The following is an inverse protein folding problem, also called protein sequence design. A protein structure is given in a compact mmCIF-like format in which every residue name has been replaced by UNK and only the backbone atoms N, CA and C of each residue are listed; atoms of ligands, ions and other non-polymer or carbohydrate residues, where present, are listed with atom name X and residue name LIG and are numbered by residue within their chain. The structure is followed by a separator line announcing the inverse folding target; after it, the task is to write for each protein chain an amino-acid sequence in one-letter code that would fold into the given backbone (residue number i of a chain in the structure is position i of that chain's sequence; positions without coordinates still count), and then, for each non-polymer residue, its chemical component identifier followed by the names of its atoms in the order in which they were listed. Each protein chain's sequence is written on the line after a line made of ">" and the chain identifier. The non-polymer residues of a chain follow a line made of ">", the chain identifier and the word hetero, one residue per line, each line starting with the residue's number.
data_IF_160638515094
#
_entry.id   IF_160638515094
#
_cell.length_a   1.000
_cell.length_b   1.000
_cell.length_c   1.000
_cell.angle_alpha   90.00
_cell.angle_beta   90.00
_cell.angle_gamma   90.00
#
_symmetry.space_group_name_H-M   'P 1'
#
loop_
_entity.id
_entity.type
_entity.pdbx_description
1 polymer ?
#
# COMPACT_ATOMS: atom_id res chain seq x y z
N UNK A 1 11.51 21.73 81.95
CA UNK A 1 9.92 21.98 81.13
C UNK A 1 10.08 21.77 79.75
N UNK A 2 9.50 20.78 78.90
CA UNK A 2 9.30 20.54 77.65
C UNK A 2 8.06 21.17 77.09
N UNK A 3 7.81 22.01 76.30
CA UNK A 3 6.40 21.84 75.45
C UNK A 3 7.13 22.30 74.20
N UNK A 4 7.51 22.01 73.01
CA UNK A 4 6.99 21.60 71.41
C UNK A 4 5.93 20.99 71.51
N UNK A 5 4.88 22.25 71.24
CA UNK A 5 3.04 21.50 71.15
C UNK A 5 3.96 21.71 69.80
N UNK A 6 4.22 20.42 68.53
CA UNK A 6 3.89 19.96 67.29
C UNK A 6 2.41 19.91 67.07
N UNK A 7 1.13 20.78 67.05
CA UNK A 7 0.45 21.25 66.55
C UNK A 7 0.08 20.74 64.91
N UNK A 8 -0.02 19.59 65.11
CA UNK A 8 -0.51 18.46 63.78
C UNK A 8 -1.75 19.07 63.27
N UNK A 9 -1.32 20.15 62.09
CA UNK A 9 -2.59 21.15 61.48
C UNK A 9 -3.99 20.33 61.09
N UNK A 10 -4.63 20.44 61.95
CA UNK A 10 -5.61 19.74 61.16
C UNK A 10 -6.48 19.89 59.56
N UNK A 11 -6.82 19.05 58.60
CA UNK A 11 -6.88 18.84 57.19
C UNK A 11 -8.09 19.51 57.10
N UNK A 12 -8.43 20.38 56.80
CA UNK A 12 -9.55 21.54 56.15
C UNK A 12 -9.76 21.08 54.79
N UNK A 13 -11.29 21.59 54.23
CA UNK A 13 -11.59 21.22 52.93
C UNK A 13 -10.80 21.85 52.06
N UNK A 14 -9.92 23.26 52.83
CA UNK A 14 -9.33 24.20 51.78
C UNK A 14 -8.03 23.92 51.48
N UNK A 15 -7.57 23.51 52.53
CA UNK A 15 -5.87 23.02 52.80
C UNK A 15 -6.10 21.89 51.51
N UNK A 16 -6.72 20.60 51.63
CA UNK A 16 -6.71 19.72 50.87
C UNK A 16 -7.03 20.48 49.36
N UNK A 17 -7.61 21.14 49.36
CA UNK A 17 -7.69 21.36 47.94
C UNK A 17 -6.78 22.43 47.45
N UNK A 18 -6.22 23.37 48.11
CA UNK A 18 -5.16 23.58 47.75
C UNK A 18 -3.79 22.70 47.86
N UNK A 19 -3.54 21.62 48.19
CA UNK A 19 -3.24 20.30 48.59
C UNK A 19 -3.29 19.98 46.82
N UNK A 20 -4.60 19.59 46.40
CA UNK A 20 -5.11 19.04 45.24
C UNK A 20 -4.80 19.60 44.09
N UNK A 21 -4.83 21.11 44.04
CA UNK A 21 -4.66 21.74 42.98
C UNK A 21 -3.22 21.87 42.52
N UNK A 22 -2.17 21.39 42.96
CA UNK A 22 -0.90 21.21 42.91
C UNK A 22 -0.45 19.58 42.37
N UNK A 23 -0.95 19.14 42.77
CA UNK A 23 -1.18 17.69 42.02
C UNK A 23 -1.80 16.63 40.57
N UNK A 24 -1.05 16.31 40.03
CA UNK A 24 -1.42 15.46 39.29
C UNK A 24 -2.95 14.83 39.29
N UNK A 25 -3.83 14.58 38.48
CA UNK A 25 -5.26 13.82 38.50
C UNK A 25 -4.97 12.70 39.28
N UNK A 26 -4.10 11.54 38.97
CA UNK A 26 -3.59 10.63 39.65
C UNK A 26 -3.25 10.63 41.12
N UNK A 27 -1.88 11.74 41.06
CA UNK A 27 -1.96 12.12 42.38
C UNK A 27 -2.92 12.55 43.78
N UNK A 28 -3.46 13.41 42.92
CA UNK A 28 -5.03 13.77 43.57
C UNK A 28 -5.57 12.66 43.64
N UNK A 29 -6.18 11.66 42.99
CA UNK A 29 -6.50 10.26 43.92
C UNK A 29 -5.97 9.42 44.66
N UNK A 30 -4.63 9.81 44.96
CA UNK A 30 -4.01 8.86 45.61
C UNK A 30 -3.68 9.46 46.93
N UNK A 31 -3.67 11.25 47.17
CA UNK A 31 -3.86 12.17 48.05
C UNK A 31 -5.53 11.66 48.35
N UNK A 32 -6.34 11.42 48.08
CA UNK A 32 -7.91 11.32 48.21
C UNK A 32 -8.00 9.99 49.25
N UNK A 33 -7.32 9.04 48.29
CA UNK A 33 -7.76 7.61 49.33
C UNK A 33 -6.79 7.43 50.40
N UNK A 34 -5.79 8.46 51.07
CA UNK A 34 -5.25 8.41 52.01
C UNK A 34 -6.18 9.53 53.08
N UNK A 35 -6.44 10.21 52.65
CA UNK A 35 -7.08 11.08 53.61
C UNK A 35 -8.48 10.35 54.31
N UNK A 36 -9.23 10.11 53.07
CA UNK A 36 -10.78 9.94 53.04
C UNK A 36 -11.38 8.92 54.24
N UNK A 37 -10.31 7.95 55.01
CA UNK A 37 -10.89 7.36 56.38
C UNK A 37 -10.74 8.01 57.36
N UNK A 38 -10.09 9.29 57.42
CA UNK A 38 -9.59 10.32 58.30
C UNK A 38 -10.60 11.16 58.67
N UNK A 39 -10.80 11.79 57.40
CA UNK A 39 -11.99 12.62 57.24
C UNK A 39 -13.44 12.68 56.20
N UNK A 40 -14.27 12.65 57.34
CA UNK A 40 -15.61 12.44 56.48
C UNK A 40 -15.86 13.66 55.24
N UNK A 41 -15.29 14.63 55.04
CA UNK A 41 -15.63 15.77 54.13
C UNK A 41 -14.94 15.37 52.92
N UNK A 42 -13.67 14.55 52.54
CA UNK A 42 -13.22 14.02 51.55
C UNK A 42 -14.17 13.72 50.77
N UNK A 43 -14.73 12.88 50.93
CA UNK A 43 -16.04 12.08 49.74
C UNK A 43 -16.64 13.60 49.61
N UNK A 44 -17.30 13.98 50.01
CA UNK A 44 -18.39 15.05 49.43
C UNK A 44 -17.15 16.18 48.34
N UNK A 45 -15.76 16.49 49.19
CA UNK A 45 -15.35 17.65 48.47
C UNK A 45 -15.03 16.52 47.16
N UNK A 46 -14.44 15.64 46.90
CA UNK A 46 -14.28 14.71 45.66
C UNK A 46 -15.62 14.90 44.66
N UNK A 47 -16.44 14.62 45.36
CA UNK A 47 -17.59 14.52 44.49
C UNK A 47 -18.06 15.98 43.44
N UNK A 48 -18.01 17.22 44.45
CA UNK A 48 -18.23 18.60 44.05
C UNK A 48 -17.24 19.43 43.83
N UNK A 49 -15.92 18.62 43.71
CA UNK A 49 -14.88 20.00 43.37
C UNK A 49 -13.92 19.13 41.87
N UNK A 50 -14.17 17.81 42.75
CA UNK A 50 -12.67 16.84 41.58
C UNK A 50 -13.48 16.33 40.30
N UNK A 51 -14.39 15.77 40.80
CA UNK A 51 -15.05 14.90 39.57
C UNK A 51 -15.20 15.84 38.34
N UNK A 52 -15.94 17.00 38.77
CA UNK A 52 -16.16 18.57 37.42
C UNK A 52 -14.81 18.11 36.81
N UNK A 53 -13.76 18.34 37.35
CA UNK A 53 -12.55 19.24 36.98
C UNK A 53 -12.01 17.85 35.57
N UNK A 54 -12.25 16.25 36.59
CA UNK A 54 -11.49 15.04 35.99
C UNK A 54 -12.72 14.80 34.47
N UNK A 55 -13.27 15.66 33.64
CA UNK A 55 -13.67 15.91 32.68
C UNK A 55 -12.32 15.77 31.88
N UNK A 56 -11.56 16.43 32.44
CA UNK A 56 -10.32 17.17 31.28
C UNK A 56 -9.41 16.21 31.26
N UNK A 57 -9.61 14.82 31.72
CA UNK A 57 -8.36 13.91 32.21
C UNK A 57 -8.54 13.10 30.54
N UNK A 58 -7.62 12.48 30.39
CA UNK A 58 -7.21 11.96 29.48
C UNK A 58 -7.77 10.51 29.64
N UNK A 59 -7.79 9.18 28.61
CA UNK A 59 -8.31 7.80 28.82
C UNK A 59 -7.75 7.11 29.96
N UNK A 60 -5.98 7.41 29.94
CA UNK A 60 -4.85 6.97 30.70
C UNK A 60 -4.73 7.31 32.34
N UNK A 61 -5.48 8.23 32.35
CA UNK A 61 -5.41 9.14 33.69
C UNK A 61 -6.63 8.38 33.83
N UNK A 62 -7.55 8.68 33.98
CA UNK A 62 -8.83 7.95 34.38
C UNK A 62 -9.15 6.77 34.49
N UNK A 63 -8.33 6.01 33.43
CA UNK A 63 -7.91 4.39 33.90
C UNK A 63 -7.49 4.09 35.30
N UNK A 64 -5.94 4.81 35.27
CA UNK A 64 -5.58 5.10 36.50
C UNK A 64 -6.13 5.14 37.76
N UNK A 65 -6.63 6.39 37.53
CA UNK A 65 -7.80 7.10 38.91
C UNK A 65 -8.95 5.78 39.27
N UNK A 66 -9.65 5.36 38.36
CA UNK A 66 -10.45 4.37 38.16
C UNK A 66 -10.45 2.76 39.24
N UNK A 67 -8.55 2.90 39.09
CA UNK A 67 -8.38 1.90 40.00
C UNK A 67 -8.44 2.19 41.24
N UNK A 68 -7.51 3.04 41.69
CA UNK A 68 -7.32 3.98 42.77
C UNK A 68 -8.46 3.83 43.61
N UNK A 69 -9.73 4.25 43.36
CA UNK A 69 -11.08 5.25 43.81
C UNK A 69 -11.78 3.68 43.85
N UNK A 70 -11.69 2.84 42.86
CA UNK A 70 -12.92 1.59 42.64
C UNK A 70 -14.00 1.23 43.84
N UNK A 71 -13.08 1.69 45.09
CA UNK A 71 -14.32 1.21 46.65
C UNK A 71 -14.86 2.29 47.50
N UNK A 72 -14.71 3.49 46.67
CA UNK A 72 -15.34 4.66 47.08
C UNK A 72 -16.62 5.03 46.77
N UNK A 73 -17.36 6.22 46.89
CA UNK A 73 -18.87 6.71 46.64
C UNK A 73 -18.64 7.04 45.21
N UNK A 74 -17.13 7.62 45.32
CA UNK A 74 -17.10 8.61 43.80
C UNK A 74 -16.95 7.52 42.66
N UNK A 75 -16.53 5.86 42.48
CA UNK A 75 -15.95 5.54 41.81
C UNK A 75 -17.30 5.09 40.48
N UNK A 76 -18.55 4.86 40.86
CA UNK A 76 -19.56 5.42 39.60
C UNK A 76 -19.36 6.60 38.78
N UNK A 77 -19.15 7.82 39.18
CA UNK A 77 -18.88 9.15 38.58
C UNK A 77 -17.80 9.07 37.79
N UNK A 78 -16.79 8.97 38.64
CA UNK A 78 -15.52 8.41 37.69
C UNK A 78 -15.46 7.71 36.49
N UNK A 79 -16.35 6.46 36.43
CA UNK A 79 -16.09 5.26 35.79
C UNK A 79 -17.32 5.77 34.31
N UNK A 80 -17.62 6.63 34.75
CA UNK A 80 -18.91 7.42 33.60
C UNK A 80 -17.72 7.99 32.61
N UNK A 81 -17.09 8.83 33.56
CA UNK A 81 -15.86 9.89 32.81
C UNK A 81 -15.10 8.52 31.68
N UNK A 82 -14.67 7.50 32.78
CA UNK A 82 -13.84 6.97 32.10
C UNK A 82 -14.55 5.77 30.37
N UNK A 83 -15.67 5.80 30.76
CA UNK A 83 -15.96 5.15 29.65
C UNK A 83 -16.36 6.08 28.67
N UNK A 84 -16.75 7.08 28.72
CA UNK A 84 -16.82 8.41 27.63
C UNK A 84 -15.48 8.63 27.21
N UNK A 85 -14.12 8.74 27.75
CA UNK A 85 -12.53 8.92 27.20
C UNK A 85 -12.54 7.27 26.46
N UNK A 86 -13.13 6.39 27.09
CA UNK A 86 -12.41 5.10 26.47
C UNK A 86 -13.35 5.18 24.78
N UNK A 87 -14.52 5.66 24.39
CA UNK A 87 -15.21 5.66 23.24
C UNK A 87 -14.51 6.51 22.56
N UNK A 88 -13.95 7.86 23.21
CA UNK A 88 -13.25 8.94 22.55
C UNK A 88 -12.22 8.50 21.56
N UNK A 89 -11.59 7.96 22.08
CA UNK A 89 -10.00 7.36 22.11
C UNK A 89 -10.49 6.00 21.20
N UNK A 90 -11.22 5.38 21.54
CA UNK A 90 -11.23 4.05 20.11
C UNK A 90 -11.84 4.97 18.94
N UNK A 91 -12.47 5.43 18.98
CA UNK A 91 -13.35 6.93 17.56
C UNK A 91 -11.92 7.21 17.19
N UNK A 92 -10.97 7.91 17.80
CA UNK A 92 -9.67 8.43 17.12
C UNK A 92 -8.63 7.43 16.50
N UNK A 93 -8.47 6.24 17.40
CA UNK A 93 -7.88 5.23 16.78
C UNK A 93 -8.36 4.68 15.55
N UNK A 94 -9.77 4.54 15.30
CA UNK A 94 -10.40 4.33 14.19
C UNK A 94 -10.13 4.69 12.88
N UNK A 95 -10.50 6.70 13.25
CA UNK A 95 -9.89 7.34 12.43
C UNK A 95 -8.65 7.38 11.88
N UNK A 96 -7.73 7.11 12.78
CA UNK A 96 -6.32 7.17 12.51
C UNK A 96 -5.75 5.88 11.34
N UNK A 97 -6.74 4.77 11.80
CA UNK A 97 -6.24 3.23 10.87
C UNK A 97 -7.04 3.47 9.88
N UNK A 98 -8.18 4.22 9.81
CA UNK A 98 -9.32 4.23 8.49
C UNK A 98 -8.17 5.33 7.64
N UNK A 99 -7.56 6.91 7.99
CA UNK A 99 -6.70 7.51 7.18
C UNK A 99 -5.20 6.56 6.47
N UNK A 100 -4.72 5.97 7.37
CA UNK A 100 -3.19 5.47 6.78
C UNK A 100 -3.73 3.72 6.20
N UNK A 101 -4.89 3.12 6.21
CA UNK A 101 -5.25 2.57 4.92
C UNK A 101 -5.33 2.83 4.11
N UNK A 102 -6.02 4.25 4.12
CA UNK A 102 -6.69 4.52 2.79
C UNK A 102 -4.65 5.56 2.08
N UNK A 103 -3.80 6.02 2.64
CA UNK A 103 -2.39 6.33 2.14
C UNK A 103 -1.72 4.68 1.83
N UNK A 104 -1.28 4.27 2.84
CA UNK A 104 -0.97 2.70 2.60
C UNK A 104 -1.68 1.94 1.01
N UNK A 105 -3.48 1.94 0.57
CA UNK A 105 -3.61 1.47 -0.79
C UNK A 105 -3.02 2.88 -1.90
N UNK A 106 -3.01 4.26 -2.03
CA UNK A 106 -2.12 4.76 -2.95
C UNK A 106 -1.16 4.52 -2.84
N UNK A 107 -0.17 4.67 -1.25
CA UNK A 107 1.27 4.01 -2.01
C UNK A 107 1.43 2.96 -2.68
N UNK A 108 0.38 1.89 -2.07
CA UNK A 108 0.27 0.63 -3.35
C UNK A 108 0.51 0.84 -5.09
N UNK A 109 -0.91 1.41 -5.14
CA UNK A 109 -1.11 1.77 -6.32
C UNK A 109 -0.48 2.57 -7.00
N UNK A 110 0.28 4.19 -6.53
CA UNK A 110 1.13 5.22 -7.04
C UNK A 110 2.29 5.02 -6.99
N UNK A 111 2.88 3.73 -5.91
CA UNK A 111 4.50 4.03 -6.48
C UNK A 111 4.59 2.73 -6.56
N UNK A 112 4.48 1.20 -5.60
CA UNK A 112 4.45 0.05 -5.66
C UNK A 112 3.95 -0.82 -7.02
N UNK A 113 3.14 -0.28 -7.66
CA UNK A 113 2.72 -1.05 -8.58
C UNK A 113 3.26 -0.93 -10.03
N UNK A 114 3.84 0.99 -10.41
CA UNK A 114 4.19 1.45 -11.08
C UNK A 114 5.96 1.19 -11.30
N UNK A 115 6.36 0.93 -9.96
CA UNK A 115 7.74 0.36 -9.91
C UNK A 115 7.93 -1.33 -10.26
N UNK A 116 7.10 -2.20 -9.96
CA UNK A 116 7.09 -3.69 -10.59
C UNK A 116 6.63 -3.35 -12.08
N UNK A 117 5.61 -2.44 -12.70
CA UNK A 117 5.54 -2.20 -14.25
C UNK A 117 6.59 -2.22 -14.72
N UNK A 118 7.76 -1.24 -14.36
CA UNK A 118 8.55 -0.79 -15.16
C UNK A 118 9.52 -1.88 -15.04
N UNK A 119 9.80 -2.51 -14.25
CA UNK A 119 10.82 -3.54 -13.90
C UNK A 119 10.55 -4.41 -14.85
N UNK A 120 9.27 -4.93 -15.15
CA UNK A 120 8.10 -6.08 -15.60
C UNK A 120 8.81 -5.80 -17.41
N UNK A 121 8.40 -4.38 -17.35
CA UNK A 121 8.30 -4.08 -18.93
C UNK A 121 9.81 -4.11 -19.73
N UNK A 122 11.10 -3.53 -18.87
CA UNK A 122 12.63 -3.74 -18.78
C UNK A 122 12.56 -5.52 -18.99
N UNK A 123 12.36 -6.19 -18.03
CA UNK A 123 12.67 -7.37 -18.34
C UNK A 123 12.04 -8.33 -19.39
N UNK A 124 10.52 -7.74 -19.69
CA UNK A 124 9.86 -8.00 -20.95
C UNK A 124 10.88 -7.78 -22.22
N UNK A 125 11.06 -6.49 -22.84
CA UNK A 125 11.46 -6.24 -24.01
C UNK A 125 13.13 -6.83 -23.91
N UNK A 126 13.44 -6.93 -22.93
CA UNK A 126 14.97 -7.82 -23.32
C UNK A 126 14.97 -8.97 -23.83
N UNK A 127 13.82 -9.83 -23.07
CA UNK A 127 13.50 -11.24 -23.50
C UNK A 127 13.01 -10.93 -24.77
N UNK A 128 12.09 -10.60 -25.18
CA UNK A 128 11.56 -10.19 -26.28
C UNK A 128 12.49 -9.84 -28.09
N UNK A 129 13.36 -8.96 -27.44
CA UNK A 129 14.72 -8.45 -28.39
C UNK A 129 15.16 -9.62 -28.40
N UNK A 130 15.56 -10.46 -27.35
CA UNK A 130 16.17 -11.88 -27.43
C UNK A 130 15.71 -12.98 -28.30
N UNK A 131 14.66 -12.96 -27.87
CA UNK A 131 13.93 -14.31 -29.12
C UNK A 131 13.97 -13.56 -30.57
N UNK A 132 13.51 -12.41 -30.89
CA UNK A 132 13.68 -11.97 -31.97
C UNK A 132 14.54 -11.80 -32.92
N UNK A 133 15.99 -11.03 -32.30
CA UNK A 133 16.97 -11.69 -32.35
C UNK A 133 17.46 -13.14 -33.08
N UNK A 134 17.17 -13.62 -32.33
CA UNK A 134 17.31 -15.04 -33.00
C UNK A 134 16.53 -15.73 -34.06
N UNK A 135 15.12 -15.05 -33.83
CA UNK A 135 14.33 -15.47 -35.14
C UNK A 135 14.42 -14.87 -36.04
N UNK A 136 15.16 -13.29 -36.20
CA UNK A 136 15.64 -12.67 -37.48
C UNK A 136 16.89 -12.97 -37.85
N UNK A 137 17.67 -14.03 -37.21
CA UNK A 137 18.54 -14.54 -37.62
C UNK A 137 20.05 -13.77 -37.32
N UNK A 138 20.09 -12.60 -36.71
CA UNK A 138 20.68 -11.51 -35.93
C UNK A 138 21.04 -10.32 -37.03
N UNK A 139 21.95 -9.26 -36.67
CA UNK A 139 21.97 -7.70 -37.28
C UNK A 139 22.68 -8.21 -38.63
N UNK A 140 23.03 -8.76 -39.56
CA UNK A 140 23.14 -8.68 -40.45
C UNK A 140 22.30 -10.02 -41.58
N UNK A 141 21.48 -8.91 -42.25
CA UNK A 141 20.31 -9.60 -43.36
C UNK A 141 20.87 -10.90 -43.87
N UNK A 142 20.98 -12.02 -43.27
CA UNK A 142 20.79 -13.29 -42.96
C UNK A 142 18.98 -13.72 -42.83
N UNK A 143 18.62 -12.88 -42.60
CA UNK A 143 16.59 -12.76 -42.85
C UNK A 143 16.29 -13.55 -43.72
N UNK A 144 16.84 -13.12 -44.79
CA UNK A 144 15.62 -14.25 -46.84
C UNK A 144 16.53 -15.39 -46.35
N UNK A 145 17.24 -15.42 -46.10
CA UNK A 145 18.04 -17.35 -45.66
C UNK A 145 17.30 -18.06 -45.59
N UNK A 146 16.89 -17.47 -44.16
CA UNK A 146 16.39 -18.50 -42.81
C UNK A 146 14.65 -18.74 -43.20
N UNK A 147 14.24 -17.77 -43.83
CA UNK A 147 12.56 -17.84 -44.37
C UNK A 147 12.70 -18.29 -45.42
N UNK A 148 13.44 -18.18 -46.47
CA UNK A 148 13.59 -18.98 -47.64
C UNK A 148 14.12 -20.55 -47.26
N UNK A 149 14.49 -21.07 -46.08
CA UNK A 149 14.70 -22.12 -45.86
C UNK A 149 13.71 -22.90 -44.82
N UNK A 150 12.26 -22.20 -44.51
CA UNK A 150 11.25 -22.59 -43.99
C UNK A 150 11.16 -22.11 -42.56
N UNK A 151 11.67 -21.29 -42.24
CA UNK A 151 11.52 -20.69 -40.66
C UNK A 151 10.08 -19.83 -40.50
N UNK A 152 9.27 -20.22 -39.90
CA UNK A 152 7.84 -19.55 -39.95
C UNK A 152 7.15 -19.42 -38.69
N UNK A 153 6.20 -18.91 -38.31
CA UNK A 153 5.46 -18.32 -37.31
C UNK A 153 5.92 -19.56 -36.05
N UNK A 154 5.35 -21.09 -36.25
CA UNK A 154 5.94 -22.21 -35.15
C UNK A 154 6.67 -21.86 -34.58
N UNK A 155 7.60 -21.22 -35.44
CA UNK A 155 9.37 -21.41 -34.80
C UNK A 155 9.38 -20.40 -34.23
N UNK A 156 9.01 -19.27 -34.33
CA UNK A 156 8.89 -18.44 -33.50
C UNK A 156 8.02 -18.24 -31.98
N UNK A 157 6.77 -19.35 -32.43
CA UNK A 157 6.18 -19.46 -30.87
C UNK A 157 7.31 -20.73 -30.09
N UNK A 158 8.39 -21.47 -31.00
CA UNK A 158 9.26 -22.37 -29.92
C UNK A 158 9.92 -21.50 -29.46
N UNK A 159 10.88 -20.45 -30.32
CA UNK A 159 11.69 -19.63 -29.44
C UNK A 159 11.19 -18.62 -28.45
N UNK A 160 10.07 -18.68 -28.60
CA UNK A 160 9.75 -17.83 -27.35
C UNK A 160 9.12 -18.42 -26.24
N UNK A 161 8.86 -19.59 -26.61
CA UNK A 161 8.56 -20.82 -25.13
C UNK A 161 9.90 -20.98 -24.83
N UNK A 162 11.07 -21.40 -25.77
CA UNK A 162 12.13 -22.06 -24.88
C UNK A 162 13.21 -20.92 -24.37
N UNK A 163 12.55 -19.18 -24.14
CA UNK A 163 13.28 -17.83 -23.44
C UNK A 163 12.45 -17.87 -22.78
N UNK A 164 11.36 -17.87 -22.88
CA UNK A 164 9.87 -16.94 -21.62
C UNK A 164 10.06 -17.83 -20.45
N UNK A 165 10.62 -17.03 -19.77
CA UNK A 165 10.55 -17.71 -17.79
C UNK A 165 9.25 -16.92 -17.38
N UNK A 166 8.32 -17.68 -17.44
CA UNK A 166 6.91 -17.42 -16.53
C UNK A 166 7.17 -17.24 -14.79
N UNK A 167 8.24 -18.07 -14.91
CA UNK A 167 8.61 -18.78 -13.40
C UNK A 167 9.27 -17.40 -12.70
N UNK A 168 10.33 -16.89 -13.34
CA UNK A 168 11.09 -15.48 -13.29
C UNK A 168 10.28 -14.28 -12.86
N UNK A 169 9.14 -14.07 -14.10
CA UNK A 169 7.86 -13.04 -13.54
C UNK A 169 6.99 -12.84 -12.12
N UNK A 170 6.77 -14.26 -12.65
CA UNK A 170 5.92 -14.50 -11.17
C UNK A 170 6.65 -14.61 -9.43
N UNK A 171 7.74 -14.92 -9.69
CA UNK A 171 8.64 -14.71 -8.75
C UNK A 171 8.78 -13.55 -8.39
N UNK A 172 9.36 -12.47 -9.33
CA UNK A 172 9.48 -10.99 -8.80
C UNK A 172 8.50 -10.48 -8.45
N UNK A 173 7.06 -10.64 -9.41
CA UNK A 173 6.10 -9.67 -8.76
C UNK A 173 5.59 -9.89 -6.84
N UNK A 174 5.13 -11.23 -7.33
CA UNK A 174 5.03 -12.04 -5.40
C UNK A 174 6.57 -11.25 -4.51
N UNK A 175 7.80 -11.58 -4.72
CA UNK A 175 8.61 -10.68 -4.25
C UNK A 175 8.29 -9.29 -3.79
N UNK A 176 8.11 -8.48 -4.14
CA UNK A 176 7.85 -6.71 -4.65
C UNK A 176 6.52 -6.63 -3.90
N UNK A 177 5.30 -7.32 -3.70
CA UNK A 177 4.46 -7.30 -3.22
C UNK A 177 4.31 -7.98 -1.81
N UNK A 178 4.96 -9.00 -1.52
CA UNK A 178 5.39 -9.93 -0.43
C UNK A 178 6.33 -8.67 0.59
N UNK A 179 7.81 -7.68 0.18
CA UNK A 179 8.19 -6.93 0.76
C UNK A 179 7.30 -5.70 1.09
N UNK A 180 6.13 -5.54 0.37
CA UNK A 180 4.76 -4.85 0.65
C UNK A 180 4.51 -4.84 1.91
N UNK A 181 3.87 -6.11 2.31
CA UNK A 181 3.13 -6.72 2.94
C UNK A 181 4.27 -6.77 4.69
N UNK A 182 5.03 -7.15 3.70
CA UNK A 182 6.20 -7.70 5.19
C UNK A 182 6.26 -6.04 6.16
N UNK A 183 6.41 -5.14 4.93
CA UNK A 183 6.42 -3.31 5.92
C UNK A 183 5.68 -3.31 6.66
N UNK A 184 4.06 -3.33 5.73
CA UNK A 184 2.30 -3.04 6.66
C UNK A 184 2.60 -4.13 7.83
N UNK A 185 3.15 -4.94 8.14
CA UNK A 185 2.95 -5.84 9.00
C UNK A 185 3.96 -5.70 10.46
N UNK A 186 5.27 -4.95 10.00
CA UNK A 186 5.91 -3.99 10.96
C UNK A 186 5.30 -2.77 11.31
N UNK A 187 4.85 -2.03 10.50
CA UNK A 187 3.67 -0.97 10.56
C UNK A 187 3.09 -0.94 11.82
N UNK A 188 2.30 -1.87 11.08
CA UNK A 188 0.73 -2.45 12.30
C UNK A 188 0.90 -2.82 13.83
N UNK A 189 2.11 -3.78 13.56
CA UNK A 189 2.84 -4.16 15.09
C UNK A 189 3.26 -2.84 15.82
N UNK A 190 4.24 -2.04 15.33
CA UNK A 190 4.67 -0.89 16.31
C UNK A 190 3.54 -0.08 16.28
N UNK A 191 2.11 0.57 15.62
CA UNK A 191 1.11 0.87 15.94
C UNK A 191 0.18 -0.21 17.27
N UNK A 192 -0.11 -1.10 17.13
CA UNK A 192 -0.94 -2.33 17.96
C UNK A 192 0.24 -1.78 19.11
N UNK A 193 1.55 -1.91 19.17
CA UNK A 193 2.69 -2.22 20.79
C UNK A 193 2.11 -0.73 21.12
N UNK A 194 2.41 0.30 20.76
CA UNK A 194 1.99 1.54 21.29
C UNK A 194 0.52 2.11 21.78
N UNK A 195 -0.10 1.37 21.19
CA UNK A 195 -1.78 1.57 22.27
C UNK A 195 -2.27 0.87 22.89
N UNK A 196 -1.83 -0.43 22.68
CA UNK A 196 -2.48 -1.55 23.62
C UNK A 196 -1.35 -2.81 23.89
N UNK A 197 0.09 -2.51 23.89
CA UNK A 197 1.15 -3.42 24.15
C UNK A 197 0.42 -4.25 23.81
N UNK A 198 0.38 -4.78 22.55
CA UNK A 198 0.08 -6.22 21.88
C UNK A 198 0.89 -6.01 20.59
N UNK A 199 0.92 -7.26 20.09
CA UNK A 199 1.38 -7.81 18.43
C UNK A 199 -0.12 -8.39 18.34
N UNK A 200 0.26 -8.36 16.87
CA UNK A 200 -0.56 -8.81 15.83
C UNK A 200 0.10 -10.40 15.34
N UNK A 201 -0.80 -11.59 15.72
CA UNK A 201 -0.37 -12.49 15.58
C UNK A 201 0.33 -13.44 13.81
N UNK A 202 -0.96 -12.72 13.50
CA UNK A 202 -1.11 -13.54 11.67
C UNK A 202 -0.29 -12.53 11.04
N UNK A 203 0.84 -12.77 10.07
CA UNK A 203 1.72 -11.79 9.06
C UNK A 203 0.88 -12.68 8.37
N UNK A 204 0.91 -11.34 7.00
CA UNK A 204 -0.36 -11.37 5.80
C UNK A 204 1.29 -12.54 4.29
N UNK A 205 0.22 -13.95 4.06
CA UNK A 205 1.27 -14.20 3.29
C UNK A 205 0.61 -14.30 1.77
N UNK A 206 1.62 -13.33 0.56
CA UNK A 206 0.98 -13.33 -0.61
C UNK A 206 0.60 -14.65 -1.33
N UNK A 207 -0.91 -14.51 -1.79
CA UNK A 207 -1.28 -15.82 -2.52
C UNK A 207 -1.00 -15.84 -3.56
N UNK A 208 -0.50 -16.78 -4.84
CA UNK A 208 0.29 -16.78 -5.70
C UNK A 208 -0.62 -17.08 -7.01
N UNK A 209 -1.29 -16.02 -7.44
CA UNK A 209 -2.10 -16.41 -8.42
C UNK A 209 -1.75 -17.24 -9.57
N UNK A 210 -2.13 -17.76 -10.96
CA UNK A 210 -1.44 -18.42 -12.07
C UNK A 210 -1.05 -17.02 -12.65
N UNK A 211 0.14 -17.13 -13.27
CA UNK A 211 0.55 -16.13 -14.19
C UNK A 211 0.65 -16.98 -15.21
N UNK A 212 -0.92 -16.67 -16.21
CA UNK A 212 -0.97 -17.16 -17.62
C UNK A 212 -1.06 -15.98 -18.86
N UNK A 213 0.61 -15.61 -19.62
CA UNK A 213 0.77 -14.99 -20.41
C UNK A 213 1.08 -15.62 -21.67
N UNK A 214 1.16 -15.09 -22.61
CA UNK A 214 1.73 -15.86 -24.12
C UNK A 214 0.76 -15.09 -25.43
N UNK A 215 1.87 -15.43 -26.78
CA UNK A 215 1.29 -14.77 -27.88
C UNK A 215 0.08 -14.63 -28.49
N UNK A 216 -0.46 -13.86 -28.20
CA UNK A 216 -2.11 -13.66 -28.44
C UNK A 216 -2.46 -13.74 -29.96
N UNK A 217 -3.80 -14.19 -30.04
CA UNK A 217 -3.89 -14.62 -32.06
C UNK A 217 -3.62 -13.11 -33.18
N UNK A 218 -3.95 -11.49 -32.23
CA UNK A 218 -3.39 -10.56 -33.30
C UNK A 218 -1.64 -10.56 -33.08
N UNK A 219 -0.80 -11.08 -31.96
CA UNK A 219 0.68 -10.98 -31.76
C UNK A 219 1.36 -12.00 -33.38
N UNK A 220 0.50 -13.16 -32.85
CA UNK A 220 0.66 -14.48 -34.08
C UNK A 220 0.42 -13.68 -35.27
N UNK A 221 -0.65 -12.96 -36.10
CA UNK A 221 -0.55 -12.57 -37.05
C UNK A 221 0.48 -11.48 -37.69
N UNK A 222 0.47 -10.39 -36.74
CA UNK A 222 1.88 -9.79 -36.82
C UNK A 222 3.22 -10.51 -37.20
N UNK A 223 3.55 -11.37 -36.74
CA UNK A 223 4.78 -12.47 -36.85
C UNK A 223 4.27 -13.10 -38.18
N UNK A 224 3.42 -13.56 -38.70
CA UNK A 224 3.13 -14.12 -39.93
C UNK A 224 3.25 -13.26 -41.05
N UNK A 225 2.58 -12.22 -40.71
CA UNK A 225 2.67 -11.19 -42.11
C UNK A 225 3.83 -10.85 -41.86
N UNK A 226 4.82 -10.59 -41.28
CA UNK A 226 6.62 -10.21 -40.76
C UNK A 226 7.37 -11.53 -41.69
N UNK A 227 6.95 -12.75 -41.57
CA UNK A 227 7.55 -13.95 -42.02
C UNK A 227 7.65 -13.64 -43.66
N UNK A 228 6.18 -13.18 -43.92
CA UNK A 228 5.47 -13.15 -45.85
C UNK A 228 5.97 -11.96 -45.99
N UNK A 229 7.19 -11.00 -45.33
CA UNK A 229 7.57 -10.36 -46.03
C UNK A 229 6.41 -8.76 -46.15
N UNK A 230 5.05 -8.40 -45.73
CA UNK A 230 4.33 -7.74 -45.72
C UNK A 230 4.10 -6.42 -44.50
N UNK A 231 5.19 -5.94 -44.75
CA UNK A 231 6.16 -4.61 -43.81
C UNK A 231 5.13 -3.70 -43.47
N UNK A 232 4.85 -2.65 -44.76
CA UNK A 232 3.82 -1.44 -44.46
C UNK A 232 2.02 -2.17 -43.70
N UNK A 233 1.81 -3.48 -44.00
CA UNK A 233 0.91 -3.56 -43.49
C UNK A 233 0.82 -3.90 -41.82
N UNK A 234 1.82 -4.54 -41.43
CA UNK A 234 2.41 -4.06 -39.92
C UNK A 234 2.59 -3.51 -39.48
N UNK A 235 2.96 -1.89 -39.96
CA UNK A 235 2.91 -1.37 -39.04
C UNK A 235 1.61 -0.25 -38.83
N UNK A 236 0.73 -0.28 -40.36
CA UNK A 236 -0.65 0.31 -40.12
C UNK A 236 -1.16 -0.47 -39.14
N UNK A 237 -0.92 -1.73 -38.79
CA UNK A 237 -2.30 -2.71 -38.11
C UNK A 237 -1.68 -2.67 -37.10
N UNK A 238 -0.61 -2.99 -36.72
CA UNK A 238 0.04 -2.57 -35.03
C UNK A 238 -0.18 -1.27 -34.85
N UNK A 239 -0.32 -0.44 -35.64
CA UNK A 239 -0.49 1.15 -35.05
C UNK A 239 -2.57 1.03 -34.37
N UNK A 240 -3.21 1.01 -35.58
CA UNK A 240 -5.14 0.79 -35.25
C UNK A 240 -5.18 -0.02 -33.81
N UNK A 241 -4.45 -1.16 -33.86
CA UNK A 241 -4.81 -1.99 -32.43
C UNK A 241 -4.19 -1.79 -30.96
N UNK A 242 -3.40 -1.55 -31.07
CA UNK A 242 -2.10 -0.90 -29.99
C UNK A 242 -1.80 0.56 -29.75
N UNK A 243 -1.83 1.60 -30.75
CA UNK A 243 -1.30 2.69 -30.28
C UNK A 243 -2.48 3.59 -30.93
N UNK A 244 -3.62 3.34 -31.06
CA UNK A 244 -4.54 4.30 -31.45
C UNK A 244 -5.74 4.51 -30.22
N UNK A 245 -5.82 2.86 -29.83
CA UNK A 245 -7.02 3.00 -28.44
C UNK A 245 -6.15 3.61 -27.52
N UNK A 246 -4.84 3.35 -27.07
CA UNK A 246 -3.81 4.49 -26.25
C UNK A 246 -3.79 5.80 -26.12
N UNK A 247 -4.02 6.17 -27.22
CA UNK A 247 -3.99 8.16 -27.95
C UNK A 247 -5.43 8.71 -27.57
N UNK A 248 -6.17 7.38 -27.91
CA UNK A 248 -7.45 8.42 -27.99
C UNK A 248 -8.50 8.08 -26.61
N UNK A 249 -7.61 6.61 -25.60
CA UNK A 249 -8.20 6.91 -24.14
C UNK A 249 -6.78 7.81 -23.37
N UNK A 250 -6.10 8.66 -23.81
CA UNK A 250 -5.25 9.79 -23.48
C UNK A 250 -6.42 11.35 -23.87
N UNK A 251 -6.93 11.55 -24.84
CA UNK A 251 -7.56 12.49 -25.08
C UNK A 251 -8.85 12.50 -24.59
N UNK A 252 -9.42 11.13 -24.27
CA UNK A 252 -11.05 11.18 -23.84
C UNK A 252 -11.02 11.25 -22.07
N UNK A 253 -9.85 10.54 -21.77
CA UNK A 253 -9.71 10.66 -19.52
C UNK A 253 -8.77 11.63 -19.73
N UNK A 254 -9.20 12.81 -18.94
CA UNK A 254 -8.56 13.63 -18.33
C UNK A 254 -7.19 13.41 -17.61
N UNK A 255 -6.12 14.46 -18.17
CA UNK A 255 -4.84 14.36 -17.72
C UNK A 255 -4.35 13.37 -15.97
N UNK A 256 -4.97 12.87 -15.90
CA UNK A 256 -4.88 12.11 -14.41
C UNK A 256 -4.99 10.58 -14.42
N UNK A 257 -5.43 9.94 -15.40
CA UNK A 257 -4.59 8.51 -16.01
C UNK A 257 -4.05 8.27 -16.34
N UNK A 258 -3.45 9.13 -17.60
CA UNK A 258 -2.65 9.04 -17.68
C UNK A 258 -0.75 9.26 -17.33
N UNK A 259 -1.35 10.34 -16.74
CA UNK A 259 0.38 10.39 -15.85
C UNK A 259 0.29 9.82 -14.81
N UNK A 260 -0.48 9.15 -14.36
CA UNK A 260 -0.27 7.73 -12.76
C UNK A 260 0.13 6.92 -13.51
N UNK A 261 0.19 6.49 -14.88
CA UNK A 261 1.46 5.17 -15.87
C UNK A 261 2.54 4.74 -15.76
N UNK A 262 2.90 6.95 -16.02
CA UNK A 262 4.79 6.52 -16.52
C UNK A 262 5.14 7.68 -15.58
N UNK A 263 5.02 7.89 -14.63
CA UNK A 263 5.72 9.00 -13.77
C UNK A 263 6.24 8.44 -12.33
N UNK A 264 7.43 7.65 -12.70
CA UNK A 264 8.84 7.40 -11.96
C UNK A 264 9.42 6.68 -12.41
N UNK A 265 10.50 7.79 -13.17
CA UNK A 265 11.44 7.74 -13.54
C UNK A 265 12.19 7.48 -15.36
N UNK A 266 12.44 8.25 -16.01
CA UNK A 266 12.99 8.51 -17.24
C UNK A 266 12.29 8.03 -18.68
N UNK A 267 10.93 7.43 -18.72
CA UNK A 267 10.69 6.71 -19.92
C UNK A 267 9.62 8.06 -20.26
N UNK A 268 9.24 9.28 -19.96
CA UNK A 268 8.40 10.19 -20.56
C UNK A 268 8.91 10.62 -21.95
N UNK A 269 10.36 10.27 -22.04
CA UNK A 269 10.52 10.61 -23.63
C UNK A 269 10.20 9.45 -24.16
N UNK A 270 10.05 8.30 -24.04
CA UNK A 270 9.85 7.23 -25.23
C UNK A 270 8.28 7.26 -25.58
N UNK A 271 7.51 7.31 -25.15
CA UNK A 271 6.09 7.05 -25.35
C UNK A 271 5.70 7.88 -26.06
N UNK A 272 5.87 9.36 -26.25
CA UNK A 272 5.30 10.47 -27.23
C UNK A 272 6.45 10.34 -28.65
N UNK A 273 7.59 10.44 -27.86
CA UNK A 273 8.64 9.99 -29.13
C UNK A 273 8.50 8.75 -29.79
N UNK A 274 7.80 7.41 -29.60
CA UNK A 274 7.63 6.56 -29.88
C UNK A 274 6.18 6.68 -31.19
N UNK A 275 5.33 7.54 -30.30
CA UNK A 275 4.07 7.43 -30.88
C UNK A 275 4.36 8.63 -32.65
N UNK A 276 4.73 9.52 -32.20
CA UNK A 276 5.81 10.45 -33.00
C UNK A 276 6.08 9.90 -34.30
N UNK A 277 7.32 8.69 -33.84
CA UNK A 277 8.12 8.23 -34.53
C UNK A 277 7.46 7.15 -35.57
N UNK A 278 6.15 6.15 -34.80
CA UNK A 278 5.00 5.86 -35.09
C UNK A 278 4.36 6.52 -36.69
N UNK A 279 3.82 7.61 -36.21
CA UNK A 279 3.59 8.30 -37.02
C UNK A 279 3.89 9.16 -38.42
N UNK A 280 5.25 9.06 -38.06
CA UNK A 280 6.26 9.88 -39.04
C UNK A 280 6.61 8.30 -39.38
N UNK A 281 6.22 7.07 -39.66
CA UNK A 281 6.92 6.17 -40.16
C UNK A 281 8.27 5.72 -40.13
N UNK A 282 9.19 6.26 -39.15
CA UNK A 282 10.04 5.95 -38.55
C UNK A 282 11.04 4.66 -38.13
N UNK A 283 10.02 4.43 -37.52
CA UNK A 283 10.13 2.63 -37.00
C UNK A 283 10.30 1.68 -38.36
N UNK A 284 11.23 1.05 -38.04
CA UNK A 284 11.49 -0.41 -38.93
C UNK A 284 9.73 -1.72 -38.21
N UNK A 285 10.09 -2.55 -39.58
CA UNK A 285 9.54 -3.75 -39.45
C UNK A 285 9.64 -4.44 -37.72
N UNK A 286 11.04 -4.48 -37.84
CA UNK A 286 11.48 -5.26 -36.12
C UNK A 286 11.45 -4.58 -35.26
N UNK A 287 11.28 -3.44 -35.07
CA UNK A 287 11.01 -2.87 -33.66
C UNK A 287 9.52 -2.44 -33.52
N UNK A 288 8.33 -2.56 -34.86
CA UNK A 288 7.22 -2.83 -34.40
C UNK A 288 6.89 -4.69 -33.87
N UNK A 289 7.69 -5.35 -34.71
CA UNK A 289 7.30 -6.89 -33.70
C UNK A 289 7.33 -7.27 -32.50
N UNK A 290 8.91 -6.32 -32.05
CA UNK A 290 9.26 -6.25 -30.49
C UNK A 290 8.18 -5.72 -29.82
N UNK A 291 8.10 -4.14 -30.25
CA UNK A 291 6.86 -3.64 -29.89
C UNK A 291 5.42 -3.95 -29.50
N UNK A 292 4.94 -4.87 -30.98
CA UNK A 292 3.70 -5.73 -30.34
C UNK A 292 4.08 -6.92 -29.27
N UNK A 293 4.63 -7.78 -29.50
CA UNK A 293 5.06 -8.85 -28.74
C UNK A 293 5.24 -8.42 -27.26
N UNK A 294 6.16 -7.38 -26.84
CA UNK A 294 6.06 -6.66 -25.95
C UNK A 294 5.35 -6.24 -25.02
N UNK A 295 4.22 -5.39 -25.80
CA UNK A 295 3.16 -4.71 -25.36
C UNK A 295 1.85 -5.60 -25.25
N UNK A 296 1.77 -6.68 -25.75
CA UNK A 296 0.70 -8.04 -25.72
C UNK A 296 1.56 -8.70 -24.07
N UNK A 297 2.50 -9.00 -23.88
CA UNK A 297 3.07 -9.71 -22.87
C UNK A 297 2.84 -8.69 -21.44
N UNK A 298 2.96 -7.31 -21.57
CA UNK A 298 2.41 -6.62 -20.50
C UNK A 298 1.34 -6.19 -20.12
N UNK A 299 0.59 -5.87 -21.50
CA UNK A 299 -1.20 -5.86 -21.11
C UNK A 299 -1.60 -7.18 -20.48
N UNK A 300 -1.02 -8.49 -20.62
CA UNK A 300 -1.66 -9.97 -20.17
C UNK A 300 -1.05 -9.47 -18.61
N UNK A 301 0.37 -9.09 -18.20
CA UNK A 301 0.92 -9.39 -16.65
C UNK A 301 -0.41 -8.44 -15.74
N UNK A 302 -0.50 -6.76 -16.38
CA UNK A 302 -0.97 -6.38 -16.13
C UNK A 302 -2.56 -6.52 -15.68
N UNK A 303 -3.40 -6.73 -16.92
CA UNK A 303 -4.37 -7.44 -16.55
C UNK A 303 -5.13 -8.50 -15.95
N UNK A 304 -4.14 -9.35 -16.25
CA UNK A 304 -4.73 -10.53 -15.58
C UNK A 304 -3.45 -11.34 -14.39
N UNK A 305 -2.72 -10.55 -13.79
CA UNK A 305 -1.60 -11.22 -12.73
C UNK A 305 -1.59 -9.62 -11.90
N UNK A 306 -1.13 -8.93 -12.41
CA UNK A 306 -0.91 -7.47 -11.34
C UNK A 306 -2.49 -7.24 -10.82
N UNK A 307 -3.81 -6.97 -11.60
CA UNK A 307 -4.77 -6.65 -11.25
C UNK A 307 -5.46 -7.36 -9.98
N UNK A 308 -5.23 -9.34 -9.90
CA UNK A 308 -5.89 -10.07 -8.92
C UNK A 308 -4.19 -9.78 -7.82
N UNK A 309 -3.52 -9.47 -7.76
CA UNK A 309 -2.35 -9.51 -6.66
C UNK A 309 -3.07 -8.62 -5.87
N UNK A 310 -3.17 -7.08 -7.01
CA UNK A 310 -3.45 -5.81 -6.48
C UNK A 310 -4.85 -5.75 -5.57
N UNK A 311 -5.75 -6.81 -5.75
CA UNK A 311 -7.40 -6.85 -5.13
C UNK A 311 -6.89 -7.59 -3.58
N UNK A 312 -5.73 -8.81 -3.86
CA UNK A 312 -5.59 -9.36 -2.52
C UNK A 312 -5.00 -8.71 -1.29
N UNK A 313 -3.81 -7.59 -2.31
CA UNK A 313 -2.94 -6.80 -1.63
C UNK A 313 -4.08 -5.66 -0.69
N UNK A 314 -5.56 -5.18 -1.43
CA UNK A 314 -6.11 -4.31 -1.09
C UNK A 314 -7.20 -4.89 -0.29
N UNK A 315 -7.53 -5.70 -0.35
CA UNK A 315 -8.77 -6.70 0.26
C UNK A 315 -7.54 -6.70 2.14
N UNK A 316 -6.78 -7.25 1.73
CA UNK A 316 -5.78 -6.92 3.22
C UNK A 316 -5.83 -5.70 3.81
N UNK A 317 -5.85 -4.63 3.42
CA UNK A 317 -5.73 -2.99 4.13
C UNK A 317 -6.99 -3.06 4.54
N UNK A 318 -7.99 -3.29 3.91
CA UNK A 318 -9.57 -3.02 4.55
C UNK A 318 -10.22 -4.06 5.19
N UNK A 319 -9.28 -5.12 5.93
CA UNK A 319 -10.00 -6.16 7.00
C UNK A 319 -9.43 -5.46 8.25
N UNK A 320 -8.79 -4.52 8.52
CA UNK A 320 -8.38 -4.01 9.65
C UNK A 320 -8.90 -2.60 9.74
#
# INVERSE_FOLDING_TARGET
>A
MTSCSNSVQELTAQIAMDSLVKKTPVEGANFYMKMRSDYKFMDKLHADSIVPILHTCNYFELKEICLIIKDTPNAKNVYALYLTAKEQIAKSIYSEIEKKCQLEIKTFEELILPAIRLEMDSTLEDNVKSVFSKYAGGFLNYRKMYFLLGRNQKDFKKLFWDKLDTTLYKNHINQHIQAYLDTLFIKQNLFSNDIINKKIAQKQIMTQPTLRIGLSKSTMKHIKKYTTGQVDEIIQEAFKDYVAPLAIGAAIGGAGVVYKLYDVGNDIYDVAITIKDIKEAKVDADDMVIYVCTHDLSYQIDNFYLKDCSKIAKKTNSQL
#
